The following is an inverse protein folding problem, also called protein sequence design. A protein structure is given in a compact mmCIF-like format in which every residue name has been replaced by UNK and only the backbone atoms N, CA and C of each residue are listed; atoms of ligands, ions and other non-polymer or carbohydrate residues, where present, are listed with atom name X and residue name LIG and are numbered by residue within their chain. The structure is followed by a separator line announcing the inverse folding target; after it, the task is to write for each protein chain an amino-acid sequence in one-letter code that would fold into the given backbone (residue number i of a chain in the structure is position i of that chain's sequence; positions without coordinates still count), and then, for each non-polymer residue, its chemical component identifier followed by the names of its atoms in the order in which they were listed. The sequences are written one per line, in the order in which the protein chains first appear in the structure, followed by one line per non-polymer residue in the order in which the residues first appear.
data_IF_824945471392
#
_entry.id   IF_824945471392
#
_cell.length_a   1.000
_cell.length_b   1.000
_cell.length_c   1.000
_cell.angle_alpha   90.00
_cell.angle_beta   90.00
_cell.angle_gamma   90.00
#
_symmetry.space_group_name_H-M   'P 1'
#
loop_
_entity.id
_entity.type
_entity.pdbx_description
1 polymer ?
#
# COMPACT_ATOMS: atom_id res chain seq x y z
N UNK A 1 83.66 20.01 63.07
CA UNK A 1 82.54 18.87 62.37
C UNK A 1 82.82 17.98 60.88
N UNK A 2 83.27 16.94 61.40
CA UNK A 2 83.88 16.12 60.27
C UNK A 2 82.56 15.31 59.81
N UNK A 3 82.11 15.65 58.27
CA UNK A 3 81.01 15.16 57.82
C UNK A 3 81.21 13.62 57.46
N UNK A 4 80.22 12.62 57.98
CA UNK A 4 80.35 11.61 57.92
C UNK A 4 80.09 10.86 56.11
N UNK A 5 81.19 10.72 56.33
CA UNK A 5 81.69 10.22 54.45
C UNK A 5 80.48 8.85 54.00
N UNK A 6 80.74 7.96 54.71
CA UNK A 6 80.33 6.88 54.22
C UNK A 6 78.63 7.17 54.30
N UNK A 7 78.31 7.40 55.16
CA UNK A 7 76.88 7.22 55.07
C UNK A 7 76.01 8.08 53.98
N UNK A 8 77.09 9.49 53.91
CA UNK A 8 76.76 10.21 52.69
C UNK A 8 76.45 9.71 51.42
N UNK A 9 77.18 8.67 51.26
CA UNK A 9 78.27 7.77 50.19
C UNK A 9 76.73 6.96 49.67
N UNK A 10 76.19 6.15 50.87
CA UNK A 10 74.93 5.24 51.15
C UNK A 10 73.52 5.37 50.75
N UNK A 11 73.26 7.15 50.99
CA UNK A 11 72.28 8.02 50.81
C UNK A 11 71.85 8.59 49.05
N UNK A 12 73.71 8.86 48.50
CA UNK A 12 73.28 8.89 47.65
C UNK A 12 73.11 7.54 46.35
N UNK A 13 73.49 6.37 46.83
CA UNK A 13 73.18 5.07 45.96
C UNK A 13 72.05 5.04 46.23
N UNK A 14 71.41 4.95 46.87
CA UNK A 14 69.76 4.45 47.45
C UNK A 14 68.89 6.02 46.73
N UNK A 15 69.04 7.17 46.74
CA UNK A 15 68.25 7.93 46.20
C UNK A 15 68.71 7.66 44.32
N UNK A 16 69.85 7.62 44.06
CA UNK A 16 70.19 6.27 42.62
C UNK A 16 69.69 5.55 42.19
N UNK A 17 68.85 4.47 42.86
CA UNK A 17 68.22 3.41 43.24
C UNK A 17 66.43 3.63 42.95
N UNK A 18 66.25 4.63 43.80
CA UNK A 18 64.95 5.14 44.09
C UNK A 18 64.93 5.85 42.58
N UNK A 19 65.49 6.77 41.70
CA UNK A 19 65.43 7.47 40.79
C UNK A 19 65.04 6.19 39.66
N UNK A 20 66.09 5.26 39.53
CA UNK A 20 65.66 3.84 38.57
C UNK A 20 64.64 3.23 38.98
N UNK A 21 64.04 3.22 39.98
CA UNK A 21 62.66 2.41 40.23
C UNK A 21 61.65 3.23 39.84
N UNK A 22 61.36 4.66 39.46
CA UNK A 22 60.63 5.65 38.99
C UNK A 22 60.19 4.85 38.13
N UNK A 23 58.57 4.51 37.23
CA UNK A 23 58.19 4.30 36.28
C UNK A 23 57.84 5.75 36.12
N UNK A 24 57.54 5.21 34.30
CA UNK A 24 56.48 6.82 33.73
C UNK A 24 55.12 6.38 33.84
N UNK A 25 54.30 7.07 33.89
CA UNK A 25 53.03 7.33 34.00
C UNK A 25 52.18 6.72 32.73
N UNK A 26 51.46 6.24 32.81
CA UNK A 26 50.70 6.06 31.41
C UNK A 26 50.16 6.40 30.94
N UNK A 27 50.01 6.85 29.32
CA UNK A 27 49.31 7.79 28.32
C UNK A 27 47.88 7.44 28.72
N UNK A 28 46.94 8.29 28.88
CA UNK A 28 45.49 8.23 28.97
C UNK A 28 44.70 9.25 28.29
N UNK A 29 45.56 9.74 27.18
CA UNK A 29 44.96 10.34 26.00
C UNK A 29 43.59 9.26 25.27
N UNK A 30 43.66 8.26 25.08
CA UNK A 30 42.18 7.16 24.11
C UNK A 30 41.83 7.13 25.64
N UNK A 31 41.35 7.11 26.81
CA UNK A 31 40.56 7.10 27.50
C UNK A 31 39.95 8.16 27.91
N UNK A 32 40.49 9.19 27.78
CA UNK A 32 39.73 10.67 27.50
C UNK A 32 39.05 10.65 26.64
N UNK A 33 39.77 10.24 25.40
CA UNK A 33 38.23 10.30 23.98
C UNK A 33 37.56 9.50 23.97
N UNK A 34 37.43 8.03 24.60
CA UNK A 34 36.45 6.99 24.96
C UNK A 34 35.12 7.70 25.79
N UNK A 35 36.09 8.13 27.16
CA UNK A 35 34.81 9.07 28.16
C UNK A 35 34.22 10.14 27.51
N UNK A 36 34.97 11.35 26.43
CA UNK A 36 34.14 12.17 26.10
C UNK A 36 33.08 11.88 25.19
N UNK A 37 33.21 10.56 24.06
CA UNK A 37 32.33 9.75 22.99
C UNK A 37 31.17 9.32 24.23
N UNK A 38 31.58 8.53 25.21
CA UNK A 38 30.04 8.27 25.90
C UNK A 38 29.89 8.75 26.39
N UNK A 39 30.41 10.44 27.53
CA UNK A 39 29.50 11.06 27.73
C UNK A 39 28.56 11.95 27.26
N UNK A 40 29.02 12.23 25.75
CA UNK A 40 28.30 12.47 24.52
C UNK A 40 26.75 12.06 24.19
N UNK A 41 26.50 10.80 24.49
CA UNK A 41 25.01 10.39 25.07
C UNK A 41 24.05 11.16 26.20
N UNK A 42 25.32 11.61 26.34
CA UNK A 42 23.81 12.32 27.71
C UNK A 42 23.25 11.43 28.79
N UNK A 43 21.82 11.99 29.15
CA UNK A 43 21.31 11.38 30.06
C UNK A 43 20.74 9.76 29.96
N UNK A 44 21.82 9.02 30.25
CA UNK A 44 21.57 7.67 30.16
C UNK A 44 20.32 7.21 31.26
N UNK A 45 19.39 6.31 30.41
CA UNK A 45 18.16 5.58 31.79
C UNK A 45 18.81 4.39 32.40
N UNK A 46 18.95 4.61 33.47
CA UNK A 46 19.36 3.34 34.70
C UNK A 46 18.62 2.25 35.18
N UNK A 47 17.87 2.03 34.03
CA UNK A 47 16.68 1.01 34.67
C UNK A 47 16.61 0.26 32.78
N UNK A 48 17.97 0.94 32.17
CA UNK A 48 17.77 0.11 30.28
C UNK A 48 19.04 -0.44 30.40
N UNK A 49 19.22 -1.93 29.97
CA UNK A 49 20.60 -2.63 30.44
C UNK A 49 21.83 -1.96 29.82
N UNK A 50 21.87 -1.85 28.60
CA UNK A 50 23.11 -1.03 27.67
C UNK A 50 23.34 0.23 28.15
N UNK A 51 22.34 0.79 28.40
CA UNK A 51 22.75 2.09 29.19
C UNK A 51 23.21 2.61 30.59
N UNK A 52 22.86 1.17 31.28
CA UNK A 52 23.56 0.87 32.28
C UNK A 52 24.66 0.34 32.48
N UNK A 53 24.96 0.00 31.21
CA UNK A 53 26.46 -1.24 31.12
C UNK A 53 27.44 0.05 30.70
N UNK A 54 27.09 1.26 29.50
CA UNK A 54 27.84 2.41 29.11
C UNK A 54 27.97 3.21 30.68
N UNK A 55 26.95 3.70 31.21
CA UNK A 55 27.25 4.05 33.15
C UNK A 55 28.15 3.84 33.64
N UNK A 56 28.06 2.28 34.05
CA UNK A 56 28.84 1.97 34.71
C UNK A 56 30.43 1.79 34.50
N UNK A 57 30.64 1.49 32.94
CA UNK A 57 31.99 1.37 32.25
C UNK A 57 32.30 2.87 32.14
N UNK A 58 31.70 3.98 32.00
CA UNK A 58 32.05 5.64 32.46
C UNK A 58 32.63 5.59 33.87
N UNK A 59 32.01 5.18 34.32
CA UNK A 59 32.14 5.40 35.91
C UNK A 59 33.64 4.79 36.42
N UNK A 60 33.75 3.43 35.91
CA UNK A 60 35.21 3.36 36.19
C UNK A 60 36.57 3.50 35.36
N UNK A 61 36.13 3.80 34.12
CA UNK A 61 37.37 4.45 33.25
C UNK A 61 37.72 5.99 33.91
N UNK A 62 36.26 6.66 34.41
CA UNK A 62 36.71 7.66 35.55
C UNK A 62 37.62 7.46 36.57
N UNK A 63 37.69 6.15 37.49
CA UNK A 63 38.55 6.02 38.34
C UNK A 63 39.84 5.94 38.08
N UNK A 64 40.15 5.32 36.64
CA UNK A 64 40.86 4.65 36.05
C UNK A 64 41.93 6.12 35.62
N UNK A 65 41.48 7.06 35.11
CA UNK A 65 41.93 8.32 34.75
C UNK A 65 42.33 9.08 35.45
N UNK A 66 41.21 9.18 36.73
CA UNK A 66 41.83 9.76 38.03
C UNK A 66 42.58 9.14 38.66
N UNK A 67 43.77 8.10 38.45
CA UNK A 67 44.43 7.32 39.19
C UNK A 67 45.83 7.64 38.57
N UNK A 68 46.28 8.23 39.41
CA UNK A 68 48.23 8.54 39.25
C UNK A 68 48.92 7.75 38.93
N UNK A 69 48.22 6.53 39.29
CA UNK A 69 49.49 5.32 39.19
C UNK A 69 49.21 4.21 38.42
N UNK A 70 47.97 4.38 37.82
CA UNK A 70 47.36 3.30 36.67
C UNK A 70 48.22 2.60 35.75
N UNK A 71 48.10 1.44 35.57
CA UNK A 71 49.14 0.83 34.70
C UNK A 71 48.82 1.09 33.41
N UNK A 72 49.45 0.72 32.42
CA UNK A 72 49.20 0.77 30.94
C UNK A 72 47.85 -0.25 30.66
N UNK A 73 48.38 -1.49 31.10
CA UNK A 73 47.00 -2.43 30.93
C UNK A 73 45.53 -2.18 31.99
N UNK A 74 45.22 -1.40 32.70
CA UNK A 74 44.42 -0.81 33.26
C UNK A 74 44.08 0.14 31.90
N UNK A 75 44.86 1.26 31.79
CA UNK A 75 44.01 2.01 31.29
C UNK A 75 43.44 2.12 29.51
N UNK A 76 44.32 0.62 28.98
CA UNK A 76 43.97 -0.23 27.73
C UNK A 76 42.30 -1.28 27.86
N UNK A 77 42.46 -1.63 29.03
CA UNK A 77 41.04 -2.50 29.62
C UNK A 77 40.12 -1.44 29.83
N UNK A 78 40.05 -0.05 30.02
CA UNK A 78 38.81 0.49 30.28
C UNK A 78 38.72 0.86 29.16
N UNK A 79 39.26 1.74 28.28
CA UNK A 79 39.14 1.94 27.01
C UNK A 79 38.21 0.70 26.35
N UNK A 80 38.79 -0.27 26.35
CA UNK A 80 38.44 -1.36 25.70
C UNK A 80 36.44 -1.85 25.96
N UNK A 81 36.66 -1.62 27.37
CA UNK A 81 35.19 -1.79 28.02
C UNK A 81 34.31 -0.38 27.54
N UNK A 82 34.74 1.02 27.59
CA UNK A 82 33.92 2.04 27.45
C UNK A 82 33.71 1.43 25.89
N UNK A 83 34.50 1.23 24.95
CA UNK A 83 34.03 1.33 23.31
C UNK A 83 33.32 -0.60 23.02
N UNK A 84 33.20 -1.56 24.03
CA UNK A 84 32.60 -2.15 24.02
C UNK A 84 31.20 -2.55 24.26
N UNK A 85 30.73 -1.34 25.47
CA UNK A 85 29.29 -0.92 26.02
C UNK A 85 28.81 -0.18 25.06
N UNK A 86 29.73 1.16 24.25
CA UNK A 86 29.41 1.85 23.20
C UNK A 86 28.65 0.99 22.36
N UNK A 87 29.07 -0.02 21.81
CA UNK A 87 29.20 -0.46 20.49
C UNK A 87 27.74 -1.39 20.46
N UNK A 88 28.01 -1.82 22.04
CA UNK A 88 26.34 -2.69 22.41
C UNK A 88 24.93 -2.12 22.60
N UNK A 89 25.32 -0.65 23.26
CA UNK A 89 24.27 0.55 23.13
C UNK A 89 23.89 0.57 22.01
N UNK A 90 24.63 1.14 20.75
CA UNK A 90 24.51 1.30 19.40
C UNK A 90 23.52 0.23 18.71
N UNK A 91 24.43 -0.86 18.79
CA UNK A 91 23.53 -2.03 18.67
C UNK A 91 21.84 -2.20 18.92
N UNK A 92 21.95 -2.19 20.54
CA UNK A 92 20.27 -2.32 20.64
C UNK A 92 19.24 -1.12 20.52
N UNK A 93 19.88 0.16 20.23
CA UNK A 93 18.99 1.09 19.98
C UNK A 93 18.95 0.50 18.82
N UNK A 94 19.49 0.31 17.44
CA UNK A 94 19.00 -0.40 16.73
C UNK A 94 18.32 -1.88 16.17
N UNK A 95 18.60 -2.35 17.15
CA UNK A 95 17.50 -3.47 17.13
C UNK A 95 16.04 -2.87 17.69
N UNK A 96 15.79 -2.00 18.89
CA UNK A 96 14.25 -1.55 19.27
C UNK A 96 13.81 -0.64 18.02
N UNK A 97 14.71 -0.10 16.94
CA UNK A 97 14.43 0.61 15.87
C UNK A 97 13.26 -0.32 15.04
N UNK A 98 14.29 -1.20 14.78
CA UNK A 98 14.09 -2.63 13.79
C UNK A 98 12.46 -3.35 14.52
N UNK A 99 12.93 -3.55 15.87
CA UNK A 99 12.04 -4.04 16.57
C UNK A 99 10.41 -3.61 16.26
N UNK A 100 10.24 -2.09 16.57
CA UNK A 100 9.11 -0.72 16.44
C UNK A 100 8.40 -1.01 15.42
N UNK A 101 9.10 -1.18 14.01
CA UNK A 101 9.23 -0.74 12.41
C UNK A 101 8.83 -2.39 12.23
N UNK A 102 9.13 -3.51 13.03
CA UNK A 102 8.31 -5.00 12.62
C UNK A 102 7.05 -4.92 13.38
N UNK A 103 6.58 -4.30 14.52
CA UNK A 103 5.40 -4.61 15.44
C UNK A 103 4.94 -3.38 14.16
N UNK A 104 5.00 -1.95 13.80
CA UNK A 104 4.20 -1.48 13.02
C UNK A 104 3.71 -1.80 12.24
N UNK A 105 4.63 -2.91 11.10
CA UNK A 105 4.19 -3.44 10.30
C UNK A 105 3.21 -5.01 10.33
N UNK A 106 3.47 -5.27 11.31
CA UNK A 106 2.60 -6.25 11.14
C UNK A 106 1.00 -5.97 12.10
N UNK A 107 0.87 -4.71 12.70
CA UNK A 107 -0.41 -4.40 12.84
C UNK A 107 -0.85 -3.68 11.29
N UNK A 108 -0.34 -3.59 10.37
CA UNK A 108 -1.15 -3.73 9.12
C UNK A 108 -2.21 -4.87 8.71
N UNK A 109 -3.46 -3.91 8.46
CA UNK A 109 -4.02 -5.12 7.79
C UNK A 109 -4.00 -5.16 6.21
N UNK A 110 -3.49 -6.24 5.64
CA UNK A 110 -2.83 -5.97 4.30
C UNK A 110 -3.93 -6.98 3.40
N UNK A 111 -5.23 -7.42 3.80
CA UNK A 111 -6.32 -7.77 2.83
C UNK A 111 -7.02 -6.26 2.72
N UNK A 112 -6.58 -5.15 3.09
CA UNK A 112 -7.12 -4.16 2.56
C UNK A 112 -6.00 -3.07 1.10
N UNK A 113 -4.96 -3.68 0.90
CA UNK A 113 -3.91 -3.82 -0.20
C UNK A 113 -3.78 -4.76 -1.59
N UNK A 114 -3.18 -4.02 -2.37
CA UNK A 114 -3.20 -4.92 -3.67
C UNK A 114 -2.20 -5.98 -3.34
N UNK A 115 -2.71 -7.45 -3.91
CA UNK A 115 -1.62 -8.25 -3.59
C UNK A 115 0.12 -8.02 -3.71
N UNK A 116 0.10 -7.58 -5.36
CA UNK A 116 1.45 -7.30 -6.27
C UNK A 116 2.23 -6.00 -4.87
N UNK A 117 1.82 -5.42 -4.09
CA UNK A 117 2.56 -4.35 -3.14
C UNK A 117 2.78 -4.89 -1.80
N UNK A 118 1.51 -5.92 -1.53
CA UNK A 118 1.78 -6.79 0.15
C UNK A 118 3.30 -7.52 -0.20
N UNK A 119 3.39 -8.41 -1.25
CA UNK A 119 4.49 -9.25 -1.15
C UNK A 119 5.64 -8.89 -1.06
N UNK A 120 6.17 -7.78 -1.61
CA UNK A 120 7.69 -7.21 -0.92
C UNK A 120 7.55 -6.61 0.70
N UNK A 121 6.42 -6.36 0.61
CA UNK A 121 6.14 -5.85 1.88
C UNK A 121 6.10 -6.86 3.12
N UNK A 122 5.41 -7.72 2.64
CA UNK A 122 5.83 -9.27 3.71
C UNK A 122 7.36 -10.03 3.61
N UNK A 123 8.07 -9.51 2.49
CA UNK A 123 9.52 -9.80 2.37
C UNK A 123 10.10 -9.50 2.94
N UNK A 124 10.29 -7.88 2.86
CA UNK A 124 10.72 -7.19 4.01
C UNK A 124 10.82 -7.14 5.48
N UNK A 125 9.40 -7.79 6.05
CA UNK A 125 9.13 -8.16 7.54
C UNK A 125 9.87 -9.11 7.84
N UNK A 126 9.69 -10.18 6.84
CA UNK A 126 10.74 -11.66 6.72
C UNK A 126 12.32 -11.06 7.12
N UNK A 127 12.90 -10.38 5.78
CA UNK A 127 13.87 -9.71 6.27
C UNK A 127 14.81 -9.39 7.46
N UNK A 128 13.52 -8.12 8.00
CA UNK A 128 13.78 -7.76 8.95
C UNK A 128 13.70 -8.53 10.37
N UNK A 129 12.90 -9.35 10.76
CA UNK A 129 13.14 -10.52 11.17
C UNK A 129 14.39 -11.61 11.10
N UNK A 130 14.82 -11.88 10.15
CA UNK A 130 15.64 -12.51 9.64
C UNK A 130 17.17 -11.75 10.76
N UNK A 131 17.43 -10.18 9.92
CA UNK A 131 17.99 -9.51 10.60
C UNK A 131 18.03 -9.13 12.40
N UNK A 132 17.11 -9.08 12.65
CA UNK A 132 17.32 -9.21 14.02
C UNK A 132 17.45 -9.90 14.95
N UNK A 133 17.66 -11.64 14.54
CA UNK A 133 17.79 -12.60 15.24
C UNK A 133 19.10 -12.59 14.64
N UNK A 134 20.28 -12.50 13.48
CA UNK A 134 21.29 -12.47 13.09
C UNK A 134 22.64 -11.66 14.29
N UNK A 135 22.92 -12.16 15.33
CA UNK A 135 23.81 -11.64 16.18
C UNK A 135 25.47 -11.34 15.38
N UNK A 136 25.41 -10.90 13.83
CA UNK A 136 26.35 -10.17 12.99
C UNK A 136 26.49 -9.26 12.37
N UNK A 137 25.20 -8.50 12.62
CA UNK A 137 24.27 -7.57 11.93
C UNK A 137 24.80 -6.70 12.81
N UNK A 138 25.45 -5.73 11.68
CA UNK A 138 25.85 -3.96 12.21
C UNK A 138 24.47 -3.41 12.61
N UNK A 139 24.74 -2.18 13.62
CA UNK A 139 23.89 -1.18 13.56
C UNK A 139 22.98 -0.93 12.24
N UNK A 140 23.90 -0.21 11.26
CA UNK A 140 23.95 0.44 9.99
C UNK A 140 23.07 -1.03 9.14
N UNK A 141 23.53 -2.13 9.35
CA UNK A 141 22.34 -3.08 8.54
C UNK A 141 20.97 -3.43 9.42
N UNK A 142 20.96 -3.76 10.31
CA UNK A 142 19.83 -2.98 11.43
C UNK A 142 18.54 -2.25 10.77
N UNK A 143 19.62 -1.05 10.96
CA UNK A 143 18.68 0.53 10.53
C UNK A 143 17.93 0.37 9.26
N UNK A 144 18.99 -0.48 7.87
CA UNK A 144 18.75 -0.28 6.84
C UNK A 144 17.30 -1.50 6.91
N UNK A 145 17.48 -2.51 7.53
CA UNK A 145 16.54 -3.29 7.27
C UNK A 145 14.85 -2.94 8.12
N UNK A 146 14.87 -2.09 8.98
CA UNK A 146 14.04 -1.01 9.56
C UNK A 146 13.44 -0.11 8.06
N UNK A 147 14.26 0.72 7.68
CA UNK A 147 13.62 1.63 7.05
C UNK A 147 13.49 0.61 5.48
N UNK A 148 13.88 0.02 5.18
CA UNK A 148 12.95 -1.23 3.78
C UNK A 148 12.08 -1.56 4.30
N UNK A 149 11.46 -1.93 5.52
CA UNK A 149 10.48 -2.27 6.37
C UNK A 149 9.66 -1.41 6.05
N UNK A 150 9.72 0.12 6.33
CA UNK A 150 9.04 1.30 6.35
C UNK A 150 8.97 1.76 5.01
N UNK A 151 9.60 1.69 4.19
CA UNK A 151 9.86 2.29 2.76
C UNK A 151 8.65 0.87 1.98
N UNK A 152 8.56 -0.14 2.30
CA UNK A 152 7.82 -1.41 1.87
C UNK A 152 6.15 -1.03 2.31
N UNK A 153 6.12 -0.37 3.44
CA UNK A 153 4.96 -0.54 4.11
C UNK A 153 4.17 1.06 3.33
N UNK A 154 5.08 2.11 2.87
CA UNK A 154 5.01 3.22 2.15
C UNK A 154 4.40 2.96 0.88
N UNK A 155 4.78 1.79 0.17
CA UNK A 155 4.73 1.76 -1.33
C UNK A 155 3.19 0.62 -1.22
N UNK A 156 2.68 0.56 -0.01
CA UNK A 156 1.67 -0.42 0.12
C UNK A 156 0.28 0.27 -0.63
N UNK A 157 -0.08 -0.34 -2.14
CA UNK A 157 -1.43 0.51 -2.82
C UNK A 157 -2.96 -0.11 -1.83
N UNK A 158 -3.49 0.43 -1.79
CA UNK A 158 -5.22 0.27 -1.72
C UNK A 158 -6.13 -0.84 -2.82
N UNK A 159 -6.65 -1.54 -2.40
CA UNK A 159 -7.57 -2.71 -3.43
C UNK A 159 -8.67 -1.29 -4.16
N UNK A 160 -8.96 -1.41 -5.18
CA UNK A 160 -10.10 -0.72 -5.65
C UNK A 160 -11.42 -1.19 -5.49
N UNK A 161 -12.17 -0.10 -4.82
CA UNK A 161 -13.80 0.06 -4.62
C UNK A 161 -14.43 -0.84 -6.25
N UNK A 162 -14.94 -1.95 -5.38
CA UNK A 162 -16.02 -2.58 -6.77
C UNK A 162 -17.01 -3.05 -6.64
N UNK A 163 -17.75 -2.26 -5.91
CA UNK A 163 -19.49 -2.67 -5.34
C UNK A 163 -20.49 -1.87 -6.39
N UNK A 164 -19.95 -0.35 -6.88
CA UNK A 164 -20.61 -0.49 -8.40
C UNK A 164 -20.83 -1.39 -9.66
N UNK A 165 -18.88 -1.56 -9.87
CA UNK A 165 -18.93 -2.66 -10.98
C UNK A 165 -19.57 -3.52 -10.81
N UNK A 166 -19.72 -4.51 -9.81
CA UNK A 166 -20.60 -5.95 -9.07
C UNK A 166 -21.77 -5.07 -9.39
N UNK A 167 -22.54 -4.25 -9.09
CA UNK A 167 -23.95 -4.03 -9.35
C UNK A 167 -24.25 -3.90 -10.60
N UNK A 168 -22.94 -3.01 -11.63
CA UNK A 168 -23.59 -3.31 -13.51
C UNK A 168 -23.36 -4.52 -13.85
N UNK A 169 -21.97 -5.22 -13.43
CA UNK A 169 -22.56 -7.19 -13.97
C UNK A 169 -23.66 -7.76 -13.36
N UNK A 170 -24.30 -7.50 -12.17
CA UNK A 170 -24.91 -8.26 -11.73
C UNK A 170 -26.51 -7.63 -12.64
N UNK A 171 -26.94 -6.63 -13.15
CA UNK A 171 -27.85 -6.13 -13.64
C UNK A 171 -27.81 -6.50 -14.97
N UNK A 172 -26.48 -6.44 -15.68
CA UNK A 172 -25.97 -7.32 -17.18
C UNK A 172 -26.53 -8.29 -17.40
N UNK A 173 -25.85 -9.95 -16.07
CA UNK A 173 -26.60 -10.96 -16.21
C UNK A 173 -27.76 -10.95 -15.84
N UNK A 174 -28.78 -10.22 -15.40
CA UNK A 174 -30.16 -10.28 -15.12
C UNK A 174 -31.00 -9.84 -16.76
N UNK A 175 -29.94 -9.54 -17.76
CA UNK A 175 -30.72 -9.36 -19.09
C UNK A 175 -30.81 -10.94 -20.19
N UNK A 176 -31.58 -10.76 -20.92
CA UNK A 176 -31.92 -11.52 -22.01
C UNK A 176 -30.86 -11.39 -23.20
N UNK A 177 -29.80 -11.71 -23.70
CA UNK A 177 -29.16 -11.57 -24.85
C UNK A 177 -29.36 -12.41 -25.50
N UNK A 178 -29.48 -12.04 -27.24
CA UNK A 178 -29.43 -12.59 -28.42
C UNK A 178 -28.10 -12.24 -28.79
N UNK A 179 -27.41 -13.28 -28.84
CA UNK A 179 -25.70 -13.19 -29.51
C UNK A 179 -25.75 -12.76 -31.04
N UNK A 180 -26.59 -12.97 -31.77
CA UNK A 180 -27.27 -12.52 -33.23
C UNK A 180 -27.80 -10.79 -33.15
N UNK A 181 -27.77 -10.50 -32.28
CA UNK A 181 -27.94 -9.10 -32.16
C UNK A 181 -26.75 -8.37 -31.92
N UNK A 182 -26.93 -6.78 -32.66
CA UNK A 182 -25.73 -6.66 -32.87
C UNK A 182 -24.99 -5.69 -31.17
N UNK A 183 -25.89 -5.10 -30.21
CA UNK A 183 -26.22 -4.31 -29.23
C UNK A 183 -26.21 -5.78 -28.19
N UNK A 184 -27.11 -6.39 -28.13
CA UNK A 184 -26.64 -7.56 -27.20
C UNK A 184 -25.28 -7.95 -26.95
N UNK A 185 -24.83 -8.35 -28.15
CA UNK A 185 -23.76 -8.94 -28.47
C UNK A 185 -22.47 -7.92 -27.87
N UNK A 186 -22.46 -6.29 -28.05
CA UNK A 186 -21.70 -5.53 -26.76
C UNK A 186 -22.04 -5.29 -25.62
N UNK A 187 -23.30 -5.81 -25.37
CA UNK A 187 -23.55 -6.27 -23.99
C UNK A 187 -22.58 -7.40 -23.47
N UNK A 188 -22.34 -8.25 -23.73
CA UNK A 188 -21.73 -9.58 -23.74
C UNK A 188 -20.28 -9.61 -23.14
N UNK A 189 -19.72 -8.74 -24.36
CA UNK A 189 -18.23 -8.29 -25.22
C UNK A 189 -17.81 -7.55 -23.58
N UNK A 190 -18.63 -6.53 -23.04
CA UNK A 190 -18.68 -5.24 -21.94
C UNK A 190 -18.81 -6.39 -20.61
N UNK A 191 -19.43 -6.79 -20.57
CA UNK A 191 -19.79 -7.79 -19.39
C UNK A 191 -18.74 -8.91 -19.41
N UNK A 192 -18.11 -9.63 -20.22
CA UNK A 192 -16.91 -10.42 -20.47
C UNK A 192 -15.76 -9.49 -19.71
N UNK A 193 -15.29 -8.37 -20.18
CA UNK A 193 -14.45 -7.48 -19.50
C UNK A 193 -14.55 -7.09 -18.24
N UNK A 194 -15.84 -6.94 -17.99
CA UNK A 194 -16.29 -5.94 -16.61
C UNK A 194 -15.95 -7.54 -15.56
N UNK A 195 -16.27 -8.49 -15.58
CA UNK A 195 -15.70 -9.64 -15.25
C UNK A 195 -13.92 -10.29 -15.24
N UNK A 196 -13.60 -9.67 -15.78
CA UNK A 196 -11.94 -10.08 -15.67
C UNK A 196 -11.35 -8.72 -14.92
N UNK A 197 -12.09 -7.79 -15.46
CA UNK A 197 -11.46 -6.52 -14.34
C UNK A 197 -11.89 -6.69 -12.55
N UNK A 198 -13.11 -7.27 -12.08
CA UNK A 198 -13.68 -8.22 -11.16
C UNK A 198 -12.87 -8.98 -10.29
N UNK A 199 -12.26 -9.62 -11.19
CA UNK A 199 -11.65 -10.94 -10.97
C UNK A 199 -9.97 -10.25 -10.36
N UNK A 200 -9.61 -9.82 -11.07
CA UNK A 200 -7.74 -8.82 -11.23
C UNK A 200 -8.22 -8.21 -9.40
N UNK A 201 -7.41 -8.42 -8.54
CA UNK A 201 -7.13 -8.58 -7.10
C UNK A 201 -6.27 -7.41 -7.39
N UNK A 202 -5.68 -6.66 -8.71
CA UNK A 202 -4.50 -5.46 -8.61
C UNK A 202 -5.28 -4.90 -9.76
N UNK A 203 -6.51 -4.65 -10.05
CA UNK A 203 -7.24 -3.60 -10.85
C UNK A 203 -7.09 -2.01 -9.77
N UNK A 204 -6.54 -1.35 -10.80
CA UNK A 204 -6.86 0.07 -10.36
C UNK A 204 -8.27 1.07 -10.23
N UNK A 205 -8.25 1.99 -9.79
CA UNK A 205 -9.58 2.17 -9.48
C UNK A 205 -10.29 2.91 -11.17
N UNK A 206 -9.65 3.42 -11.70
CA UNK A 206 -9.22 4.00 -13.11
C UNK A 206 -10.07 2.79 -14.08
N UNK A 207 -9.33 1.61 -13.97
CA UNK A 207 -9.99 0.30 -14.42
C UNK A 207 -11.21 -0.17 -14.17
N UNK A 208 -11.61 -0.02 -12.80
CA UNK A 208 -12.97 -0.39 -12.67
C UNK A 208 -13.85 0.47 -12.87
N UNK A 209 -13.67 1.69 -12.80
CA UNK A 209 -14.50 2.67 -13.42
C UNK A 209 -14.70 2.51 -14.49
N UNK A 210 -13.71 2.14 -15.81
CA UNK A 210 -14.01 2.29 -17.03
C UNK A 210 -15.08 1.25 -17.20
N UNK A 211 -14.56 0.27 -16.85
CA UNK A 211 -15.40 -1.07 -17.12
C UNK A 211 -16.79 -1.34 -16.82
N UNK A 212 -16.98 -0.53 -15.56
CA UNK A 212 -18.64 -0.14 -15.08
C UNK A 212 -18.82 0.65 -15.70
N UNK A 213 -18.18 1.58 -16.12
CA UNK A 213 -19.35 2.88 -17.40
C UNK A 213 -19.15 2.23 -18.41
N UNK A 214 -18.09 1.37 -19.75
CA UNK A 214 -18.33 0.39 -20.46
C UNK A 214 -19.35 -0.32 -20.54
N UNK A 215 -19.84 -0.66 -19.51
CA UNK A 215 -20.73 -2.10 -19.37
C UNK A 215 -22.10 -1.42 -19.22
N UNK A 216 -22.28 -0.31 -18.67
CA UNK A 216 -23.46 0.81 -18.18
C UNK A 216 -24.05 0.98 -19.79
N UNK A 217 -23.08 1.33 -20.73
CA UNK A 217 -22.88 2.60 -21.61
C UNK A 217 -23.57 1.29 -23.01
N UNK A 218 -22.79 0.21 -22.96
CA UNK A 218 -23.59 -1.39 -24.11
C UNK A 218 -25.00 -1.44 -23.26
N UNK A 219 -25.58 -1.36 -21.58
CA UNK A 219 -26.71 -2.09 -21.45
C UNK A 219 -27.86 -0.46 -21.93
N UNK A 220 -27.42 0.52 -21.87
CA UNK A 220 -27.59 1.86 -22.47
C UNK A 220 -28.64 1.36 -23.83
N UNK A 221 -27.25 1.17 -25.14
CA UNK A 221 -27.08 1.04 -25.82
C UNK A 221 -28.21 0.37 -26.56
N UNK A 222 -28.17 -0.95 -26.30
CA UNK A 222 -29.34 -1.58 -25.73
C UNK A 222 -30.95 -1.70 -25.55
N UNK A 223 -30.96 -0.82 -24.40
CA UNK A 223 -32.36 -0.50 -24.07
C UNK A 223 -32.82 0.07 -24.97
N UNK A 224 -32.03 1.14 -25.84
CA UNK A 224 -32.51 1.89 -26.38
C UNK A 224 -32.82 1.91 -28.21
N UNK A 225 -32.01 0.56 -28.33
CA UNK A 225 -32.80 -0.39 -29.85
C UNK A 225 -33.31 -1.00 -29.71
N UNK A 226 -33.62 -1.76 -28.87
CA UNK A 226 -35.07 -2.87 -28.24
C UNK A 226 -36.19 -1.96 -28.19
N UNK A 227 -36.16 -0.57 -27.82
CA UNK A 227 -37.68 0.28 -28.02
C UNK A 227 -37.39 0.57 -29.03
N UNK A 228 -36.77 1.03 -29.91
CA UNK A 228 -36.86 1.55 -31.61
C UNK A 228 -37.07 0.34 -32.42
N UNK A 229 -36.52 -1.00 -32.56
CA UNK A 229 -37.59 -2.46 -33.00
C UNK A 229 -38.67 -2.54 -32.40
N UNK A 230 -38.90 -2.49 -31.28
CA UNK A 230 -40.26 -2.66 -31.40
C UNK A 230 -41.48 -1.49 -31.36
N UNK A 231 -40.76 -0.62 -32.19
CA UNK A 231 -41.40 1.11 -32.38
C UNK A 231 -41.81 0.22 -33.67
N UNK A 232 -40.49 0.13 -34.25
CA UNK A 232 -40.42 -0.37 -35.99
C UNK A 232 -41.22 -1.70 -36.18
N UNK A 233 -41.38 -2.62 -35.10
CA UNK A 233 -42.61 -3.67 -35.28
C UNK A 233 -43.89 -3.64 -35.18
N UNK A 234 -43.96 -2.44 -35.13
CA UNK A 234 -45.32 -1.44 -34.60
C UNK A 234 -46.16 -1.34 -35.88
N UNK A 235 -44.95 0.19 -36.42
CA UNK A 235 -45.28 0.51 -37.27
C UNK A 235 -45.45 -0.42 -38.77
N UNK A 236 -44.93 -1.56 -38.69
CA UNK A 236 -45.09 -2.88 -39.68
C UNK A 236 -45.97 -3.00 -39.77
N UNK A 237 -46.53 -3.68 -38.54
CA UNK A 237 -48.02 -4.14 -38.24
C UNK A 237 -48.92 -3.33 -38.61
N UNK A 238 -48.84 -1.66 -38.31
CA UNK A 238 -50.32 -1.15 -38.78
C UNK A 238 -49.88 -0.54 -40.16
N UNK A 239 -48.98 -0.60 -40.58
CA UNK A 239 -48.88 -0.70 -42.47
C UNK A 239 -49.49 -1.46 -42.88
N UNK A 240 -49.16 -2.69 -42.60
CA UNK A 240 -49.74 -3.86 -43.10
C UNK A 240 -51.25 -4.15 -43.28
N UNK A 241 -51.95 -3.71 -41.63
CA UNK A 241 -53.29 -3.29 -41.58
C UNK A 241 -53.98 -2.46 -42.39
N UNK A 242 -52.97 -1.03 -43.10
CA UNK A 242 -53.77 0.07 -43.46
C UNK A 242 -53.76 -0.90 -45.04
N UNK A 243 -52.66 -1.53 -45.65
CA UNK A 243 -53.03 -2.52 -46.54
C UNK A 243 -53.88 -3.02 -47.25
N UNK A 244 -54.55 -3.57 -45.77
CA UNK A 244 -55.95 -4.01 -46.29
C UNK A 244 -56.96 -3.33 -46.17
N UNK A 245 -57.20 -2.62 -45.71
CA UNK A 245 -58.34 -1.67 -45.17
C UNK A 245 -58.54 -1.26 -46.70
N UNK A 246 -57.58 -0.52 -47.60
CA UNK A 246 -57.18 -0.01 -48.66
C UNK A 246 -57.69 -0.83 -49.86
N UNK A 247 -57.71 -2.56 -49.36
CA UNK A 247 -58.27 -3.60 -50.75
C UNK A 247 -59.40 -3.72 -50.15
N UNK A 248 -60.28 -3.57 -49.55
CA UNK A 248 -61.62 -3.51 -49.10
C UNK A 248 -62.22 -2.57 -50.14
N UNK A 249 -63.72 -3.47 -50.35
CA UNK A 249 -64.06 -2.69 -52.46
C UNK A 249 -65.59 -2.08 -51.30
N UNK A 250 -65.37 -0.77 -51.05
CA UNK A 250 -66.10 0.20 -50.32
C UNK A 250 -67.69 0.57 -51.28
N UNK A 251 -67.20 0.68 -52.66
CA UNK A 251 -68.78 0.46 -53.40
C UNK A 251 -69.55 -0.48 -53.22
N UNK A 252 -69.62 -1.30 -52.21
CA UNK A 252 -70.00 -2.43 -51.71
C UNK A 252 -71.08 -2.22 -50.39
N UNK A 253 -70.84 -1.34 -49.83
CA UNK A 253 -71.05 -0.94 -48.37
C UNK A 253 -71.94 0.61 -48.54
N UNK A 254 -72.73 0.85 -47.66
CA UNK A 254 -73.28 2.60 -47.44
C UNK A 254 -72.27 3.22 -46.98
N UNK A 255 -72.33 4.80 -47.06
CA UNK A 255 -71.58 5.01 -46.23
C UNK A 255 -71.15 5.95 -44.94
N UNK A 256 -72.25 5.49 -44.40
CA UNK A 256 -72.43 5.54 -42.68
C UNK A 256 -71.62 3.90 -42.04
N UNK A 257 -71.56 2.77 -43.00
CA UNK A 257 -70.87 2.02 -42.21
C UNK A 257 -69.25 1.99 -43.16
N UNK A 258 -69.12 2.29 -44.51
CA UNK A 258 -67.88 2.71 -44.67
C UNK A 258 -67.19 3.61 -43.52
N UNK A 259 -67.39 4.93 -43.11
CA UNK A 259 -67.07 5.92 -42.43
C UNK A 259 -66.20 5.72 -41.25
N UNK A 260 -66.54 4.63 -40.44
CA UNK A 260 -65.43 4.62 -39.43
C UNK A 260 -63.93 3.76 -40.30
N UNK A 261 -64.07 3.10 -40.80
CA UNK A 261 -62.89 2.53 -41.57
C UNK A 261 -62.39 3.72 -42.21
N UNK A 262 -62.56 4.34 -43.17
CA UNK A 262 -61.84 5.85 -43.49
C UNK A 262 -61.60 6.58 -42.91
N UNK A 263 -61.99 6.70 -41.31
CA UNK A 263 -61.60 8.09 -40.12
C UNK A 263 -60.25 6.97 -39.67
N UNK A 264 -60.04 5.73 -39.69
CA UNK A 264 -59.40 4.49 -38.81
C UNK A 264 -58.13 5.25 -39.44
N UNK A 265 -58.37 4.17 -41.30
CA UNK A 265 -57.14 4.49 -42.03
C UNK A 265 -56.76 6.36 -42.31
N UNK A 266 -57.37 6.90 -42.31
CA UNK A 266 -56.84 8.21 -41.59
C UNK A 266 -55.99 8.93 -40.46
N UNK A 267 -56.51 8.13 -39.70
CA UNK A 267 -55.71 8.41 -38.59
C UNK A 267 -54.15 7.65 -38.28
N UNK A 268 -54.31 5.84 -38.72
CA UNK A 268 -53.07 5.28 -39.07
C UNK A 268 -51.88 5.71 -40.09
N UNK A 269 -52.42 6.47 -41.07
CA UNK A 269 -51.94 6.81 -42.31
C UNK A 269 -51.05 8.00 -41.45
N UNK A 270 -51.53 8.87 -40.56
CA UNK A 270 -51.11 10.17 -39.98
C UNK A 270 -50.17 9.80 -39.16
N UNK A 271 -49.99 8.75 -38.58
CA UNK A 271 -49.10 8.00 -37.55
C UNK A 271 -47.92 7.51 -38.20
N UNK A 272 -48.30 6.94 -39.38
CA UNK A 272 -46.91 6.09 -40.43
C UNK A 272 -46.20 6.95 -41.05
N UNK A 273 -47.06 8.54 -41.11
CA UNK A 273 -45.97 9.90 -41.65
C UNK A 273 -45.55 10.56 -40.79
N UNK A 274 -46.04 10.48 -39.55
CA UNK A 274 -45.26 11.18 -38.57
C UNK A 274 -45.25 10.52 -37.05
N UNK A 275 -43.92 9.42 -37.29
CA UNK A 275 -43.73 8.02 -36.13
C UNK A 275 -42.94 8.45 -35.05
N UNK A 276 -42.37 9.52 -35.02
CA UNK A 276 -41.03 10.03 -34.02
C UNK A 276 -42.21 10.73 -32.59
N UNK A 277 -41.62 10.11 -32.19
CA UNK A 277 -41.94 10.14 -30.25
C UNK A 277 -43.24 9.66 -29.73
N UNK A 278 -44.11 8.70 -31.09
CA UNK A 278 -45.27 7.84 -30.86
C UNK A 278 -44.82 6.79 -29.82
N UNK A 279 -45.56 6.87 -29.01
CA UNK A 279 -45.19 5.53 -27.92
C UNK A 279 -45.74 4.24 -28.94
N UNK A 280 -45.39 2.86 -28.96
CA UNK A 280 -45.63 1.68 -28.96
C UNK A 280 -46.65 1.48 -28.77
N UNK A 281 -47.58 1.05 -27.97
CA UNK A 281 -49.22 1.40 -27.21
C UNK A 281 -49.62 2.33 -28.48
N UNK A 282 -49.49 3.54 -28.77
CA UNK A 282 -50.45 4.36 -29.23
C UNK A 282 -50.64 4.12 -31.04
N UNK A 283 -49.69 3.25 -31.59
CA UNK A 283 -49.59 2.79 -32.82
C UNK A 283 -50.10 1.54 -32.74
N UNK A 284 -50.35 0.59 -31.75
CA UNK A 284 -50.53 -0.44 -31.33
C UNK A 284 -52.39 -0.45 -31.11
N UNK A 285 -52.75 0.38 -30.84
CA UNK A 285 -53.81 1.19 -30.95
C UNK A 285 -54.95 1.84 -31.97
N UNK A 286 -53.81 2.37 -32.67
CA UNK A 286 -54.20 2.91 -33.88
C UNK A 286 -54.70 1.43 -35.31
N UNK A 287 -54.20 0.41 -35.10
CA UNK A 287 -53.78 -1.08 -35.70
C UNK A 287 -54.92 -1.51 -35.43
N UNK A 288 -55.55 -1.68 -34.38
CA UNK A 288 -56.85 -2.42 -33.93
C UNK A 288 -58.17 -1.78 -34.33
#
# INVERSE_FOLDING_TARGET
PSADTPATLAKAKQIEELVNALKERADKTELGNALDKAIAYGDLNPNDAEDKALQDAVTAGQKVNGDGNATTEEVANAVKTINDAIAAKERQDAVDELTKAINDAKAVNKDDYKPNTVAPFEAAITAGEAAKADATKTPEELKAAAKAITDAKNNLEAKANKDELNKAITTAEGLTLDPNDKEDKAVQEALNTAKEVQANPNATQEEVNAAKDALNKAIEAKTAQDQADAVKAALDALKAELEKAKAVKTDKYTPDSVKPLTDAELAGQAIVDAPTGKPVEDINKATQ
#
